data_IF_056561240617
#
_entry.id   IF_056561240617
#
_cell.length_a   1.000
_cell.length_b   1.000
_cell.length_c   1.000
_cell.angle_alpha   90.00
_cell.angle_beta   90.00
_cell.angle_gamma   90.00
#
_symmetry.space_group_name_H-M   'P 1'
#
loop_
_entity.id
_entity.type
_entity.pdbx_description
1 polymer ?
#
# COMPACT_ATOMS: atom_id res chain seq x y z
N UNK A 1 72.73 -14.10 15.39
CA UNK A 1 72.47 -14.84 14.93
C UNK A 1 71.43 -15.86 14.26
N UNK A 2 71.15 -16.16 12.79
CA UNK A 2 70.42 -16.52 12.35
C UNK A 2 69.89 -17.83 12.38
N UNK A 3 68.59 -18.31 12.56
CA UNK A 3 67.71 -19.46 11.58
C UNK A 3 66.56 -19.04 11.35
N UNK A 4 65.96 -19.47 10.04
CA UNK A 4 64.55 -19.11 9.50
C UNK A 4 63.94 -20.44 10.25
N UNK A 5 62.46 -20.39 10.27
CA UNK A 5 61.57 -21.25 9.20
C UNK A 5 60.06 -20.94 9.40
N UNK A 6 60.11 -20.93 8.47
CA UNK A 6 58.38 -21.55 7.50
C UNK A 6 57.08 -21.18 7.82
N UNK A 7 56.92 -20.85 6.64
CA UNK A 7 55.09 -20.54 6.44
C UNK A 7 54.15 -22.24 6.59
N UNK A 8 52.62 -21.76 6.93
CA UNK A 8 51.97 -22.54 7.27
C UNK A 8 50.39 -21.90 6.53
N UNK A 9 50.21 -21.81 5.31
CA UNK A 9 48.49 -21.28 5.03
C UNK A 9 47.68 -22.83 4.79
N UNK A 10 46.40 -22.55 5.91
CA UNK A 10 45.87 -23.95 6.04
C UNK A 10 44.75 -23.21 5.29
N UNK A 11 44.40 -23.88 3.72
CA UNK A 11 43.90 -24.07 2.46
C UNK A 11 43.04 -25.43 2.85
N UNK A 12 41.75 -24.45 3.78
CA UNK A 12 40.51 -26.23 3.75
C UNK A 12 39.24 -25.92 3.00
N UNK A 13 39.94 -26.54 2.04
CA UNK A 13 38.98 -26.66 0.80
C UNK A 13 37.50 -27.68 1.41
N UNK A 14 36.60 -26.81 1.49
CA UNK A 14 35.28 -27.73 1.47
C UNK A 14 34.68 -28.26 0.89
N UNK A 15 34.70 -29.32 0.32
CA UNK A 15 33.63 -30.25 -0.84
C UNK A 15 32.60 -30.56 -0.79
N UNK A 16 31.51 -29.56 -1.42
CA UNK A 16 30.06 -29.90 -1.18
C UNK A 16 29.76 -31.56 -2.29
N UNK A 17 29.52 -32.23 -1.43
CA UNK A 17 29.16 -33.23 -2.51
C UNK A 17 27.73 -33.49 -3.09
N UNK A 18 27.33 -33.41 -4.06
CA UNK A 18 26.34 -33.45 -4.95
C UNK A 18 25.68 -35.14 -5.15
N UNK A 19 25.06 -35.37 -4.26
CA UNK A 19 24.13 -36.53 -4.49
C UNK A 19 22.92 -35.94 -4.85
N UNK A 20 22.81 -36.67 -6.53
CA UNK A 20 21.46 -36.85 -7.22
C UNK A 20 20.57 -37.57 -6.54
N UNK A 21 19.38 -37.02 -6.36
CA UNK A 21 18.70 -37.78 -5.84
C UNK A 21 17.44 -38.29 -7.39
N UNK A 22 17.44 -39.18 -7.39
CA UNK A 22 16.36 -39.20 -8.94
C UNK A 22 14.61 -39.13 -8.39
N UNK A 23 13.81 -39.19 -8.82
CA UNK A 23 12.40 -38.91 -8.60
C UNK A 23 12.11 -40.73 -9.18
N UNK A 24 11.89 -41.24 -8.34
CA UNK A 24 11.04 -43.00 -8.62
C UNK A 24 9.40 -42.37 -8.78
N UNK A 25 8.87 -42.50 -10.15
CA UNK A 25 7.86 -42.51 -10.50
C UNK A 25 6.41 -43.08 -9.47
N UNK A 26 5.54 -42.80 -8.82
CA UNK A 26 4.76 -43.44 -8.45
C UNK A 26 3.31 -42.77 -9.18
N UNK A 27 3.04 -43.40 -10.04
CA UNK A 27 1.40 -43.08 -10.48
C UNK A 27 0.74 -43.46 -9.62
N UNK A 28 -0.33 -41.95 -8.84
CA UNK A 28 -1.35 -42.59 -8.47
C UNK A 28 -2.34 -41.89 -9.17
N UNK A 29 -3.11 -42.72 -10.10
CA UNK A 29 -4.47 -42.18 -11.23
C UNK A 29 -5.82 -41.15 -9.77
N UNK A 30 -6.18 -40.57 -9.77
CA UNK A 30 -7.02 -39.68 -9.03
C UNK A 30 -8.16 -39.57 -9.99
N UNK A 31 -9.14 -39.72 -10.16
CA UNK A 31 -10.31 -39.80 -11.26
C UNK A 31 -10.49 -38.24 -11.31
N UNK A 32 -10.19 -37.81 -12.72
CA UNK A 32 -11.22 -36.37 -13.08
C UNK A 32 -12.39 -36.38 -12.72
N UNK A 33 -12.41 -35.45 -11.38
CA UNK A 33 -14.10 -35.29 -11.50
C UNK A 33 -14.52 -33.68 -12.51
N UNK A 34 -14.86 -33.81 -13.39
CA UNK A 34 -15.22 -32.54 -13.94
C UNK A 34 -16.57 -32.30 -13.38
N UNK A 35 -15.88 -31.11 -12.56
CA UNK A 35 -17.44 -29.85 -12.01
C UNK A 35 -17.93 -29.19 -12.81
N UNK A 36 -19.47 -28.92 -13.13
CA UNK A 36 -19.82 -28.04 -13.88
C UNK A 36 -19.74 -26.48 -13.79
N UNK A 37 -19.80 -26.35 -15.05
CA UNK A 37 -19.88 -25.10 -15.25
C UNK A 37 -20.41 -24.71 -14.46
N UNK A 38 -20.55 -23.93 -13.11
CA UNK A 38 -21.09 -23.04 -12.50
C UNK A 38 -21.63 -21.40 -12.85
N UNK A 39 -22.65 -21.30 -13.76
CA UNK A 39 -23.12 -19.95 -14.88
C UNK A 39 -23.13 -19.08 -13.38
N UNK A 40 -23.21 -17.81 -13.84
CA UNK A 40 -22.75 -16.45 -13.05
C UNK A 40 -24.65 -16.42 -12.23
N UNK A 41 -24.43 -16.45 -10.70
CA UNK A 41 -25.73 -16.22 -10.29
C UNK A 41 -25.77 -14.69 -9.72
N UNK A 42 -25.06 -13.92 -10.15
CA UNK A 42 -25.67 -12.67 -10.45
C UNK A 42 -27.53 -12.99 -10.73
N UNK A 43 -28.19 -12.91 -9.44
CA UNK A 43 -29.63 -12.30 -9.94
C UNK A 43 -30.61 -13.12 -9.01
N UNK A 44 -30.61 -12.84 -7.77
CA UNK A 44 -31.56 -12.65 -6.87
C UNK A 44 -32.31 -11.27 -6.69
N UNK A 45 -33.63 -11.37 -7.04
CA UNK A 45 -34.41 -9.44 -7.10
C UNK A 45 -34.56 -9.42 -5.31
N UNK A 46 -33.50 -9.05 -4.99
CA UNK A 46 -33.71 -8.25 -3.35
C UNK A 46 -34.43 -7.04 -3.67
N UNK A 47 -35.64 -6.85 -3.00
CA UNK A 47 -36.12 -5.56 -2.99
C UNK A 47 -35.24 -4.51 -3.41
N UNK A 48 -35.79 -3.95 -4.57
CA UNK A 48 -35.02 -2.62 -5.20
C UNK A 48 -35.06 -1.17 -4.19
N UNK A 49 -34.51 -1.29 -3.72
CA UNK A 49 -33.38 0.11 -2.65
C UNK A 49 -33.35 0.74 -3.96
N UNK A 50 -33.32 1.94 -4.53
CA UNK A 50 -32.99 2.24 -5.92
C UNK A 50 -31.28 2.95 -5.41
N UNK A 51 -30.49 2.47 -6.35
CA UNK A 51 -29.24 2.84 -6.44
C UNK A 51 -29.52 4.93 -6.07
N UNK A 52 -28.60 5.03 -5.05
CA UNK A 52 -28.62 6.25 -4.43
C UNK A 52 -28.10 7.39 -5.85
N UNK A 53 -29.18 7.86 -6.35
CA UNK A 53 -28.41 8.49 -7.73
C UNK A 53 -27.94 9.70 -7.28
N UNK A 54 -26.86 10.46 -8.15
CA UNK A 54 -26.03 11.37 -7.63
C UNK A 54 -27.02 12.78 -7.86
N UNK A 55 -26.72 13.64 -6.65
CA UNK A 55 -27.20 14.85 -6.77
C UNK A 55 -26.49 15.42 -8.28
N UNK A 56 -27.66 16.58 -8.61
CA UNK A 56 -27.96 17.12 -10.53
C UNK A 56 -26.14 17.59 -10.45
N UNK A 57 -25.78 18.28 -9.57
CA UNK A 57 -24.62 18.58 -10.07
C UNK A 57 -23.16 17.60 -10.38
N UNK A 58 -23.35 16.98 -9.34
CA UNK A 58 -22.48 16.01 -9.38
C UNK A 58 -22.69 14.97 -10.87
N UNK A 59 -23.96 14.85 -10.89
CA UNK A 59 -24.04 13.84 -12.27
C UNK A 59 -23.93 14.59 -13.27
N UNK A 60 -24.15 15.55 -13.46
CA UNK A 60 -23.50 16.56 -15.38
C UNK A 60 -22.15 17.12 -15.24
N UNK A 61 -21.44 17.02 -13.52
CA UNK A 61 -19.93 17.15 -13.87
C UNK A 61 -19.37 15.94 -13.70
N UNK A 62 -19.52 14.86 -13.48
CA UNK A 62 -19.49 13.08 -14.26
C UNK A 62 -19.73 12.93 -15.70
N UNK A 63 -20.79 13.48 -16.25
CA UNK A 63 -21.07 13.61 -17.59
C UNK A 63 -20.22 14.19 -18.35
N UNK A 64 -19.93 15.18 -17.98
CA UNK A 64 -18.94 16.02 -18.92
C UNK A 64 -17.32 15.70 -18.51
N UNK A 65 -17.34 14.90 -17.65
CA UNK A 65 -15.70 14.37 -17.16
C UNK A 65 -15.79 13.61 -18.28
N UNK A 66 -17.01 12.57 -18.34
CA UNK A 66 -16.84 10.92 -19.00
C UNK A 66 -16.88 11.41 -20.26
N UNK A 67 -17.23 12.20 -20.80
CA UNK A 67 -17.34 13.06 -22.58
C UNK A 67 -15.94 13.02 -22.79
N UNK A 68 -15.03 13.79 -21.62
CA UNK A 68 -14.06 14.04 -22.06
C UNK A 68 -12.46 13.01 -22.29
N UNK A 69 -13.15 12.28 -21.04
CA UNK A 69 -12.36 10.90 -21.26
C UNK A 69 -12.39 9.92 -22.18
N UNK A 70 -13.71 9.45 -22.68
CA UNK A 70 -14.36 9.01 -24.03
C UNK A 70 -13.73 9.57 -25.35
N UNK A 71 -13.64 11.39 -25.26
CA UNK A 71 -13.32 11.62 -26.39
C UNK A 71 -11.36 11.04 -26.78
N UNK A 72 -11.13 11.21 -25.35
CA UNK A 72 -9.65 11.29 -25.53
C UNK A 72 -9.23 9.40 -25.93
N UNK A 73 -9.88 8.38 -25.08
CA UNK A 73 -9.55 7.06 -25.26
C UNK A 73 -10.05 6.27 -26.47
N UNK A 74 -11.47 6.64 -27.51
CA UNK A 74 -11.83 6.27 -28.18
C UNK A 74 -11.17 6.09 -29.55
N UNK A 75 -9.64 7.61 -29.69
CA UNK A 75 -8.86 7.31 -30.74
C UNK A 75 -7.65 6.94 -30.58
N UNK A 76 -7.40 6.20 -29.25
CA UNK A 76 -6.75 5.83 -28.52
C UNK A 76 -5.76 4.45 -28.58
N UNK A 77 -4.69 3.76 -28.64
CA UNK A 77 -4.39 2.36 -28.24
C UNK A 77 -4.38 1.64 -26.73
N UNK A 78 -5.44 2.74 -25.89
CA UNK A 78 -5.88 2.39 -24.69
C UNK A 78 -7.49 2.46 -24.36
N UNK A 79 -8.36 2.03 -25.19
CA UNK A 79 -9.58 1.87 -25.94
C UNK A 79 -10.27 0.74 -24.61
N UNK A 80 -9.01 -0.41 -24.07
CA UNK A 80 -9.68 -1.09 -23.08
C UNK A 80 -9.88 -0.72 -22.02
N UNK A 81 -9.20 0.74 -21.70
CA UNK A 81 -9.25 1.88 -20.36
C UNK A 81 -10.63 2.23 -20.02
N UNK A 82 -11.52 2.57 -21.28
CA UNK A 82 -12.56 3.27 -21.03
C UNK A 82 -13.32 2.47 -20.29
N UNK A 83 -14.05 1.47 -20.60
CA UNK A 83 -15.01 0.64 -18.86
C UNK A 83 -14.46 0.78 -17.67
N UNK A 84 -13.21 0.60 -17.23
CA UNK A 84 -11.99 0.60 -15.82
C UNK A 84 -12.10 1.52 -15.43
N UNK A 85 -12.22 3.11 -16.64
CA UNK A 85 -12.05 4.19 -16.16
C UNK A 85 -13.15 4.99 -15.78
N UNK A 86 -14.44 4.72 -16.45
CA UNK A 86 -15.66 5.40 -16.14
C UNK A 86 -16.37 4.65 -15.01
N UNK A 87 -16.51 3.53 -15.08
CA UNK A 87 -16.81 2.95 -13.55
C UNK A 87 -16.04 4.00 -12.44
N UNK A 88 -14.48 3.59 -12.61
CA UNK A 88 -13.62 4.38 -11.33
C UNK A 88 -14.40 6.06 -11.31
N UNK A 89 -14.55 6.93 -12.30
CA UNK A 89 -15.24 7.91 -11.95
C UNK A 89 -16.45 8.22 -11.56
N UNK A 90 -17.67 7.30 -11.84
CA UNK A 90 -18.96 6.81 -11.31
C UNK A 90 -18.29 6.50 -9.82
N UNK A 91 -17.82 5.54 -9.44
CA UNK A 91 -17.34 5.72 -7.61
C UNK A 91 -17.04 6.36 -6.85
N UNK A 92 -16.64 6.96 -7.85
CA UNK A 92 -15.54 8.76 -6.74
C UNK A 92 -16.35 9.70 -6.94
N UNK A 93 -17.20 9.56 -8.18
CA UNK A 93 -18.51 11.33 -8.13
C UNK A 93 -19.78 10.51 -7.13
N UNK A 94 -20.32 9.18 -6.48
CA UNK A 94 -20.65 9.19 -5.68
C UNK A 94 -20.40 9.06 -4.77
N UNK A 95 -18.85 8.99 -4.09
CA UNK A 95 -18.77 8.93 -2.89
C UNK A 95 -18.28 10.44 -2.43
N UNK A 96 -18.48 11.11 -3.32
CA UNK A 96 -18.11 12.71 -3.04
C UNK A 96 -19.37 13.25 -3.25
N UNK A 97 -20.58 12.80 -4.54
CA UNK A 97 -21.67 13.20 -3.56
C UNK A 97 -22.55 13.07 -2.53
N UNK A 98 -22.11 11.85 -1.93
CA UNK A 98 -22.37 11.13 -0.73
C UNK A 98 -21.91 11.97 0.62
N UNK A 99 -20.28 12.38 0.57
CA UNK A 99 -20.04 13.14 1.33
C UNK A 99 -20.18 14.30 1.39
N UNK A 100 -20.72 15.34 0.56
CA UNK A 100 -21.33 16.24 0.36
C UNK A 100 -22.58 16.64 1.27
N UNK A 101 -23.05 15.65 0.64
CA UNK A 101 -24.97 15.20 1.72
C UNK A 101 -24.88 15.23 2.64
N UNK A 102 -24.18 14.37 3.33
CA UNK A 102 -23.72 14.33 4.71
C UNK A 102 -23.14 15.79 5.42
N UNK A 103 -22.76 16.61 4.90
CA UNK A 103 -22.01 17.63 5.30
C UNK A 103 -20.26 17.33 5.35
N UNK A 104 -19.94 16.67 5.11
CA UNK A 104 -18.09 16.84 5.16
C UNK A 104 -17.79 17.58 4.31
N UNK A 105 -16.60 18.15 5.15
CA UNK A 105 -15.84 19.60 4.30
C UNK A 105 -14.06 19.03 3.94
N UNK A 106 -13.90 19.71 3.29
CA UNK A 106 -12.60 19.80 2.86
C UNK A 106 -11.51 20.33 4.65
N UNK A 107 -10.49 19.90 4.32
CA UNK A 107 -9.71 20.42 5.55
C UNK A 107 -9.78 21.83 5.90
N UNK A 108 -9.55 22.41 4.69
CA UNK A 108 -10.04 24.49 4.60
C UNK A 108 -11.36 24.37 5.22
N UNK A 109 -12.08 23.55 5.52
CA UNK A 109 -13.31 23.67 6.09
C UNK A 109 -14.27 24.39 4.90
N UNK A 110 -14.13 24.14 3.79
CA UNK A 110 -15.11 24.43 2.02
C UNK A 110 -15.70 23.12 1.98
N UNK A 111 -16.63 23.59 1.24
CA UNK A 111 -17.57 22.57 0.88
C UNK A 111 -17.35 21.59 -0.06
N UNK A 112 -17.45 20.26 -0.01
CA UNK A 112 -17.35 19.37 -1.05
C UNK A 112 -17.92 19.44 -2.31
N UNK A 113 -17.38 20.10 -3.37
CA UNK A 113 -18.14 20.19 -4.80
C UNK A 113 -17.75 19.66 -5.82
N UNK A 114 -18.75 19.59 -6.89
CA UNK A 114 -18.80 18.86 -7.91
C UNK A 114 -17.43 19.52 -8.69
N UNK A 115 -17.05 20.28 -8.87
CA UNK A 115 -16.09 20.96 -9.76
C UNK A 115 -14.91 20.59 -9.47
N UNK A 116 -15.06 20.34 -7.90
CA UNK A 116 -13.66 19.77 -7.18
C UNK A 116 -13.45 18.56 -7.50
N UNK A 117 -14.83 17.49 -7.45
CA UNK A 117 -14.91 16.27 -8.04
C UNK A 117 -14.43 15.92 -9.10
N UNK A 118 -14.53 16.80 -10.75
CA UNK A 118 -14.23 16.82 -11.91
C UNK A 118 -12.76 17.25 -12.16
N UNK A 119 -12.12 17.83 -11.26
CA UNK A 119 -10.82 18.60 -11.34
C UNK A 119 -9.89 17.89 -10.99
N UNK A 120 -10.19 16.97 -9.87
CA UNK A 120 -9.22 16.08 -9.26
C UNK A 120 -9.27 14.62 -9.82
N UNK A 121 -10.45 14.15 -10.21
CA UNK A 121 -10.72 13.21 -11.35
C UNK A 121 -9.45 13.08 -12.54
N UNK A 122 -10.23 14.35 -13.13
CA UNK A 122 -9.38 14.53 -14.67
C UNK A 122 -7.70 14.83 -14.16
N UNK A 123 -7.38 15.57 -13.44
CA UNK A 123 -6.09 15.24 -13.35
C UNK A 123 -5.56 14.17 -12.79
N UNK A 124 -6.14 13.39 -11.66
CA UNK A 124 -5.66 11.90 -11.45
C UNK A 124 -5.29 11.40 -12.63
N UNK A 125 -6.88 10.86 -13.45
CA UNK A 125 -6.28 10.32 -14.88
C UNK A 125 -5.24 10.61 -15.52
N UNK A 126 -4.90 12.16 -16.20
CA UNK A 126 -3.82 12.64 -16.66
C UNK A 126 -2.74 12.17 -16.40
N UNK A 127 -2.45 12.32 -14.85
CA UNK A 127 -1.18 11.62 -13.88
C UNK A 127 -1.22 10.45 -14.37
N UNK A 128 -2.17 9.79 -14.53
CA UNK A 128 -1.91 8.29 -14.71
C UNK A 128 -1.69 7.89 -16.15
N UNK A 129 -2.29 8.69 -17.52
CA UNK A 129 -1.99 8.87 -18.78
C UNK A 129 -0.51 9.14 -18.87
N UNK A 130 -0.19 10.23 -18.57
CA UNK A 130 1.15 10.88 -18.41
C UNK A 130 2.17 9.77 -17.93
N UNK A 131 2.28 9.47 -16.44
CA UNK A 131 3.27 9.11 -15.84
C UNK A 131 3.09 7.25 -15.94
N UNK A 132 1.92 6.75 -16.16
CA UNK A 132 1.70 5.15 -16.14
C UNK A 132 1.67 4.83 -17.35
N UNK A 133 1.03 5.59 -18.64
CA UNK A 133 0.98 4.60 -20.01
C UNK A 133 1.52 5.12 -21.12
N UNK A 134 2.08 6.75 -20.52
CA UNK A 134 3.27 7.84 -21.36
C UNK A 134 4.08 6.76 -22.03
N UNK A 135 4.33 7.59 -23.31
CA UNK A 135 5.91 7.00 -23.89
C UNK A 135 7.25 7.40 -22.36
N UNK A 136 6.84 8.46 -22.18
CA UNK A 136 7.95 8.61 -20.86
C UNK A 136 7.25 8.73 -18.97
N UNK A 137 6.90 7.50 -19.31
CA UNK A 137 6.49 6.82 -17.97
C UNK A 137 6.93 6.98 -17.02
N UNK A 138 6.55 7.20 -15.66
CA UNK A 138 7.60 7.05 -14.63
C UNK A 138 8.07 5.82 -14.26
N UNK A 139 9.21 5.68 -13.87
CA UNK A 139 10.13 4.38 -13.72
C UNK A 139 10.74 4.67 -12.32
N UNK A 140 10.14 3.66 -11.08
CA UNK A 140 10.85 3.15 -9.68
C UNK A 140 11.91 2.65 -10.05
N UNK A 141 13.03 3.92 -10.71
CA UNK A 141 14.58 3.26 -10.96
C UNK A 141 15.27 2.45 -9.89
N UNK A 142 15.56 3.40 -8.67
CA UNK A 142 15.58 2.88 -7.26
C UNK A 142 14.81 1.91 -6.47
N UNK A 143 15.06 0.72 -5.99
CA UNK A 143 14.24 0.19 -4.71
C UNK A 143 13.76 1.26 -3.35
N UNK A 144 14.41 2.22 -3.46
CA UNK A 144 13.83 3.19 -2.32
C UNK A 144 13.26 4.68 -2.81
N UNK A 145 12.01 4.82 -3.17
CA UNK A 145 11.74 6.01 -3.36
C UNK A 145 11.08 7.01 -2.50
N UNK A 146 11.81 8.31 -2.36
CA UNK A 146 11.10 9.34 -1.65
C UNK A 146 10.36 9.87 -2.65
N UNK A 147 9.26 10.49 -1.69
CA UNK A 147 7.78 11.26 -2.64
C UNK A 147 8.40 12.85 -3.43
N UNK A 148 7.96 12.17 -4.41
CA UNK A 148 7.87 13.66 -4.89
C UNK A 148 7.03 14.72 -4.43
N UNK A 149 7.36 15.95 -4.09
CA UNK A 149 6.79 16.99 -3.14
C UNK A 149 6.77 18.42 -3.76
N UNK A 150 7.69 18.29 -5.26
CA UNK A 150 7.38 19.59 -6.29
C UNK A 150 8.49 20.20 -5.81
N UNK A 151 9.32 21.59 -6.35
CA UNK A 151 10.52 22.42 -6.17
C UNK A 151 9.93 23.40 -4.81
N UNK A 152 8.92 23.54 -4.90
CA UNK A 152 7.97 24.30 -3.74
C UNK A 152 7.92 24.20 -2.30
N UNK A 153 8.77 22.40 -1.85
CA UNK A 153 8.15 21.70 -0.84
C UNK A 153 8.75 22.32 0.18
N UNK A 154 9.74 23.07 0.03
CA UNK A 154 10.44 23.77 1.16
C UNK A 154 11.70 22.94 1.43
N UNK A 155 12.06 21.34 1.24
CA UNK A 155 12.80 20.49 1.50
C UNK A 155 13.87 20.60 -0.07
N UNK A 156 14.92 20.19 0.30
CA UNK A 156 15.70 20.02 -1.10
C UNK A 156 15.72 18.71 -1.53
N UNK A 157 15.62 18.27 -2.48
CA UNK A 157 15.24 17.40 -2.99
C UNK A 157 16.07 17.59 -4.79
N UNK A 158 17.62 16.54 -4.60
CA UNK A 158 18.02 16.89 -5.44
C UNK A 158 17.96 16.26 -7.13
N UNK A 159 16.90 15.34 -6.78
CA UNK A 159 16.46 14.92 -7.85
C UNK A 159 15.90 16.32 -9.18
N UNK A 160 15.18 17.17 -8.54
CA UNK A 160 14.80 18.63 -9.19
C UNK A 160 16.42 19.54 -9.88
N UNK A 161 17.66 18.91 -9.34
CA UNK A 161 18.82 19.51 -9.69
C UNK A 161 19.39 18.92 -11.23
N UNK A 162 18.22 17.82 -11.72
CA UNK A 162 18.68 17.17 -12.74
C UNK A 162 17.71 17.39 -13.90
N UNK A 163 18.23 17.83 -15.07
CA UNK A 163 17.48 18.86 -16.68
C UNK A 163 16.28 17.66 -16.45
N UNK A 164 16.77 16.28 -16.98
CA UNK A 164 16.29 15.08 -17.55
C UNK A 164 15.22 14.93 -16.57
N UNK A 165 14.96 14.77 -15.30
CA UNK A 165 14.01 14.87 -14.43
C UNK A 165 12.84 16.15 -14.48
N UNK A 166 13.37 17.17 -14.78
CA UNK A 166 12.68 18.08 -14.57
C UNK A 166 11.57 18.38 -15.82
N UNK A 167 12.46 17.69 -17.15
CA UNK A 167 11.69 18.12 -18.60
C UNK A 167 10.64 16.61 -18.50
N UNK A 168 10.87 15.78 -17.67
CA UNK A 168 10.24 14.42 -17.53
C UNK A 168 8.94 14.83 -16.84
N UNK A 169 8.52 15.89 -15.68
CA UNK A 169 8.13 16.40 -14.98
C UNK A 169 6.93 17.54 -15.80
N UNK A 170 7.82 18.05 -16.85
CA UNK A 170 7.05 19.38 -17.40
C UNK A 170 6.70 20.20 -16.26
N UNK A 171 5.40 20.41 -16.84
CA UNK A 171 4.18 21.67 -16.27
C UNK A 171 4.54 20.73 -14.41
N UNK A 172 3.83 20.03 -14.23
CA UNK A 172 4.27 19.18 -12.60
C UNK A 172 5.29 18.84 -12.11
N UNK A 173 6.36 19.66 -12.32
CA UNK A 173 7.70 20.39 -11.65
C UNK A 173 7.30 20.64 -10.07
N UNK A 174 6.15 21.35 -10.01
CA UNK A 174 6.28 22.21 -9.14
C UNK A 174 4.69 21.98 -8.14
N UNK A 175 4.12 20.13 -8.62
CA UNK A 175 3.18 18.95 -8.11
C UNK A 175 3.62 18.97 -6.91
N UNK A 176 2.84 19.05 -5.26
CA UNK A 176 3.40 17.88 -4.04
C UNK A 176 2.31 16.87 -3.89
N UNK A 177 3.06 15.41 -5.37
CA UNK A 177 2.31 14.38 -5.32
C UNK A 177 1.70 13.89 -4.09
N UNK A 178 2.43 14.00 -3.46
CA UNK A 178 1.76 13.02 -1.61
C UNK A 178 0.81 13.93 -1.47
N UNK A 179 0.64 15.47 -1.47
CA UNK A 179 -0.57 16.01 -0.87
C UNK A 179 -1.76 15.87 -2.06
N UNK A 180 -1.41 15.65 -3.08
CA UNK A 180 -2.49 15.64 -4.49
C UNK A 180 -2.70 13.99 -3.82
N UNK A 181 -2.14 13.02 -4.04
CA UNK A 181 -2.77 11.71 -3.44
C UNK A 181 -3.66 11.97 -1.87
N UNK A 182 -3.22 12.92 -1.43
CA UNK A 182 -4.46 12.65 0.20
C UNK A 182 -5.55 13.58 -0.14
N UNK A 183 -5.64 14.66 -1.49
CA UNK A 183 -6.50 15.43 -1.77
C UNK A 183 -7.22 14.73 -2.60
N UNK A 184 -7.16 13.83 -3.22
CA UNK A 184 -7.82 13.02 -4.09
C UNK A 184 -8.83 11.91 -3.02
N UNK A 185 -8.15 11.13 -2.03
CA UNK A 185 -8.92 10.09 -1.23
C UNK A 185 -9.42 11.16 0.21
N UNK A 186 -9.26 12.40 0.47
CA UNK A 186 -9.40 12.93 1.89
C UNK A 186 -11.42 13.26 1.71
N UNK A 187 -12.10 13.62 0.52
CA UNK A 187 -13.35 13.82 0.52
C UNK A 187 -14.05 12.57 0.71
N UNK A 188 -13.72 11.58 0.10
CA UNK A 188 -14.12 10.24 0.35
C UNK A 188 -13.82 9.50 1.83
N UNK A 189 -12.96 9.98 2.89
CA UNK A 189 -13.06 9.47 3.84
C UNK A 189 -14.30 10.20 4.59
N UNK A 190 -14.79 9.86 5.65
CA UNK A 190 -15.90 10.43 7.04
C UNK A 190 -14.97 10.74 7.79
N UNK A 191 -14.10 11.76 8.13
CA UNK A 191 -12.81 11.97 8.53
C UNK A 191 -13.84 12.45 10.05
N UNK A 192 -15.11 12.96 10.00
CA UNK A 192 -15.91 12.76 11.42
C UNK A 192 -16.02 11.94 12.22
N UNK A 193 -16.48 10.74 11.16
CA UNK A 193 -16.73 9.77 11.85
C UNK A 193 -15.63 8.44 12.02
N UNK A 194 -14.49 8.78 11.48
CA UNK A 194 -13.41 8.20 11.57
C UNK A 194 -12.52 8.03 13.16
N UNK A 195 -11.72 6.84 13.16
CA UNK A 195 -11.46 6.67 14.41
C UNK A 195 -9.80 6.37 14.54
N UNK A 196 -9.64 7.12 15.73
CA UNK A 196 -7.69 6.85 15.85
C UNK A 196 -7.75 6.39 17.64
N UNK A 197 -7.23 5.21 17.36
CA UNK A 197 -6.89 4.47 18.71
C UNK A 197 -5.51 4.68 19.11
N UNK A 198 -4.81 4.76 19.96
CA UNK A 198 -3.67 4.50 20.61
C UNK A 198 -2.52 5.88 20.43
N UNK A 199 -2.91 6.88 20.48
CA UNK A 199 -2.48 7.72 20.37
C UNK A 199 -1.19 8.45 20.80
N UNK A 200 -1.34 7.48 22.54
CA UNK A 200 -0.56 7.38 23.33
C UNK A 200 1.21 6.72 22.93
N UNK A 201 0.79 5.68 21.92
CA UNK A 201 1.66 4.79 21.52
C UNK A 201 1.99 5.43 20.20
N UNK A 202 1.80 6.25 19.76
CA UNK A 202 2.17 6.82 18.12
C UNK A 202 2.87 8.24 18.93
N UNK A 203 2.73 8.53 19.84
CA UNK A 203 3.52 9.68 20.55
C UNK A 203 4.73 8.99 21.32
N UNK A 204 4.80 7.83 21.70
CA UNK A 204 5.77 7.01 21.85
C UNK A 204 6.91 6.73 20.55
N UNK A 205 6.12 6.46 19.58
CA UNK A 205 6.82 5.95 18.26
C UNK A 205 7.76 7.36 17.67
N UNK A 206 6.90 8.81 17.86
CA UNK A 206 7.24 9.89 17.48
C UNK A 206 8.25 10.16 18.17
N UNK A 207 8.91 9.70 19.59
CA UNK A 207 9.61 10.19 20.55
C UNK A 207 10.55 9.36 20.06
N UNK A 208 10.46 7.91 20.01
CA UNK A 208 11.51 6.92 19.43
C UNK A 208 12.45 7.80 18.22
N UNK A 209 11.88 7.84 17.41
CA UNK A 209 12.02 8.26 15.89
C UNK A 209 12.85 9.79 16.31
N UNK A 210 12.41 10.98 17.13
CA UNK A 210 13.17 12.24 17.58
C UNK A 210 14.60 11.20 18.02
N UNK A 211 14.50 10.29 18.78
CA UNK A 211 15.62 10.21 19.56
C UNK A 211 16.82 9.53 18.47
N UNK A 212 16.42 9.62 17.19
CA UNK A 212 17.52 8.63 15.94
C UNK A 212 16.99 7.11 16.11
N UNK A 213 16.35 6.47 16.93
CA UNK A 213 15.27 5.22 16.70
C UNK A 213 15.20 4.85 16.09
N UNK A 214 14.41 3.99 15.36
CA UNK A 214 14.10 3.50 14.45
C UNK A 214 12.64 2.54 14.66
N UNK A 215 11.60 3.12 14.12
CA UNK A 215 10.56 2.33 14.03
C UNK A 215 9.70 1.23 13.11
N UNK A 216 9.29 0.60 13.32
CA UNK A 216 8.63 -0.42 12.52
C UNK A 216 6.85 -0.56 12.86
N UNK A 217 6.12 -0.35 12.19
CA UNK A 217 4.47 -0.62 12.05
C UNK A 217 3.90 -1.99 11.59
N UNK A 218 4.04 -2.87 12.02
CA UNK A 218 3.74 -3.98 11.61
C UNK A 218 2.05 -3.96 10.93
N UNK A 219 1.46 -4.03 10.13
CA UNK A 219 0.61 -3.52 10.23
C UNK A 219 -0.64 -4.50 9.10
N UNK A 220 -1.73 -4.68 9.54
CA UNK A 220 -2.71 -5.42 8.27
C UNK A 220 -2.63 -4.46 7.10
N UNK A 221 -3.35 -4.73 5.97
CA UNK A 221 -3.27 -3.91 4.83
C UNK A 221 -4.67 -4.60 4.24
N UNK A 222 -5.21 -3.36 3.43
CA UNK A 222 -6.90 -3.25 3.11
C UNK A 222 -7.04 -2.70 1.53
N UNK A 223 -6.61 -1.59 1.29
CA UNK A 223 -6.77 -0.99 0.06
C UNK A 223 -5.36 -0.60 -0.44
N UNK A 224 -5.28 -0.46 -1.43
CA UNK A 224 -3.66 0.68 -2.09
C UNK A 224 -3.68 1.91 -1.52
N UNK A 225 -4.94 2.33 -1.20
CA UNK A 225 -5.16 3.97 -0.78
C UNK A 225 -4.86 4.09 1.11
N UNK A 226 -4.12 2.92 1.75
CA UNK A 226 -3.68 2.99 3.28
C UNK A 226 -2.83 3.64 2.98
N UNK A 227 -1.76 4.20 2.20
CA UNK A 227 -0.77 5.74 2.66
C UNK A 227 -1.79 6.56 2.90
N UNK A 228 -2.60 7.01 1.88
CA UNK A 228 -3.61 8.00 2.26
C UNK A 228 -4.15 8.20 3.71
N UNK A 229 -5.00 7.37 3.83
CA UNK A 229 -5.64 6.51 5.06
C UNK A 229 -4.83 7.39 6.51
N UNK A 230 -3.36 6.29 6.44
CA UNK A 230 -2.84 6.82 7.66
C UNK A 230 -1.90 8.41 7.54
N UNK A 231 -2.30 9.09 6.32
CA UNK A 231 -1.70 10.34 6.38
C UNK A 231 -2.69 10.87 6.79
N UNK A 232 -3.70 10.99 6.55
CA UNK A 232 -5.60 11.76 6.96
C UNK A 232 -5.44 11.82 8.30
N UNK A 233 -5.32 10.45 8.81
CA UNK A 233 -5.97 10.20 10.41
C UNK A 233 -4.76 10.57 11.14
N UNK A 234 -2.98 10.13 10.90
CA UNK A 234 -1.97 10.98 11.59
C UNK A 234 -1.86 12.38 11.56
N UNK A 235 -2.75 13.54 10.83
CA UNK A 235 -2.66 14.66 10.22
C UNK A 235 -3.89 15.18 10.73
N UNK A 236 -5.22 14.11 11.55
CA UNK A 236 -6.52 13.98 12.50
C UNK A 236 -5.91 14.41 13.73
N UNK A 237 -5.31 13.32 14.40
CA UNK A 237 -4.34 12.97 15.13
C UNK A 237 -3.61 14.69 15.74
N UNK A 238 -2.75 14.72 15.32
CA UNK A 238 -2.21 16.44 15.12
C UNK A 238 -1.05 16.16 13.88
N UNK A 239 -0.62 17.84 13.82
CA UNK A 239 0.20 18.22 12.98
C UNK A 239 1.17 17.38 13.51
N UNK A 240 1.85 17.40 14.70
CA UNK A 240 3.55 16.32 14.26
C UNK A 240 3.37 14.66 14.08
N UNK A 241 1.67 14.35 14.49
CA UNK A 241 1.21 12.95 13.69
C UNK A 241 1.31 13.30 12.04
N UNK A 242 0.95 14.21 11.35
CA UNK A 242 0.78 14.33 10.09
C UNK A 242 2.26 14.26 9.41
N UNK A 243 2.86 15.36 9.95
CA UNK A 243 4.38 15.81 9.73
C UNK A 243 5.22 14.19 9.73
N UNK A 244 5.08 13.26 10.90
CA UNK A 244 5.47 11.82 11.16
C UNK A 244 4.89 11.26 8.98
N UNK A 245 3.63 11.26 9.32
CA UNK A 245 3.17 9.81 8.21
C UNK A 245 3.59 10.64 6.77
N UNK A 246 3.77 12.06 6.45
CA UNK A 246 4.79 12.22 5.56
C UNK A 246 5.88 11.63 5.36
N UNK A 247 6.83 11.54 6.20
CA UNK A 247 8.21 10.78 6.31
C UNK A 247 8.25 9.22 6.36
N UNK A 248 6.85 8.05 6.71
CA UNK A 248 6.86 6.85 6.85
C UNK A 248 6.91 6.55 5.60
N UNK A 249 7.76 5.13 5.74
CA UNK A 249 8.62 4.55 4.28
C UNK A 249 7.66 3.24 4.36
N UNK A 250 6.55 3.11 3.08
CA UNK A 250 5.71 1.94 2.73
C UNK A 250 6.75 1.00 2.31
N UNK A 251 6.59 -0.54 2.73
CA UNK A 251 7.11 -1.43 1.49
C UNK A 251 6.26 -1.95 0.97
N UNK A 252 6.52 -1.53 -0.34
CA UNK A 252 5.25 -1.71 -1.21
C UNK A 252 5.37 -2.76 -2.38
N UNK A 253 4.62 -3.41 -2.64
CA UNK A 253 4.47 -4.41 -3.78
C UNK A 253 4.74 -3.81 -5.04
N UNK A 254 5.15 -4.70 -6.56
CA UNK A 254 5.27 -4.73 -7.71
C UNK A 254 3.79 -3.77 -8.15
N UNK A 255 2.86 -4.12 -8.06
CA UNK A 255 1.40 -3.88 -9.08
C UNK A 255 1.14 -2.67 -8.33
N UNK A 256 1.57 -1.52 -6.76
CA UNK A 256 1.63 0.39 -7.30
C UNK A 256 2.54 1.09 -7.90
N UNK A 257 3.57 0.47 -8.17
CA UNK A 257 5.24 1.19 -8.41
C UNK A 257 4.81 0.40 -10.89
N UNK A 258 3.59 -0.34 -10.56
CA UNK A 258 3.79 -0.55 -12.47
C UNK A 258 2.41 -0.43 -12.71
N UNK A 259 0.89 -0.47 -11.77
CA UNK A 259 -0.41 -0.20 -12.66
C UNK A 259 -0.46 1.27 -12.68
N UNK A 260 -0.91 1.74 -13.83
CA UNK A 260 -0.79 3.63 -14.58
C UNK A 260 -1.24 4.20 -13.30
N UNK A 261 -2.51 3.70 -13.10
CA UNK A 261 -3.41 4.33 -11.98
C UNK A 261 -3.02 4.39 -10.75
N UNK A 262 -2.42 3.17 -9.99
CA UNK A 262 -1.43 3.57 -8.66
C UNK A 262 -0.19 4.91 -8.60
N UNK A 263 0.51 4.40 -9.96
CA UNK A 263 1.96 5.03 -10.27
C UNK A 263 1.72 6.65 -9.56
N UNK A 264 0.52 7.37 -10.21
CA UNK A 264 0.95 9.03 -9.64
C UNK A 264 0.77 9.06 -7.71
N UNK A 265 -0.05 8.02 -7.36
CA UNK A 265 -0.46 7.93 -5.77
C UNK A 265 1.22 7.33 -4.98
N UNK A 266 2.04 6.80 -5.88
CA UNK A 266 2.99 6.12 -5.78
C UNK A 266 4.11 7.15 -5.70
N UNK A 267 3.80 7.71 -6.58
CA UNK A 267 5.15 8.97 -6.76
C UNK A 267 5.15 10.02 -5.60
N UNK A 268 3.72 10.18 -4.84
CA UNK A 268 3.60 10.86 -4.03
C UNK A 268 4.20 10.14 -2.41
N UNK A 269 4.53 8.83 -2.64
CA UNK A 269 4.72 8.31 -1.18
C UNK A 269 6.56 8.22 -1.13
N UNK A 270 6.56 7.57 0.35
CA UNK A 270 8.09 7.30 0.80
C UNK A 270 7.97 5.95 0.12
N UNK A 271 8.60 5.01 -0.45
CA UNK A 271 8.63 3.83 -0.71
C UNK A 271 9.58 2.59 -0.88
N UNK A 272 9.61 1.38 -0.28
CA UNK A 272 10.79 0.12 -0.26
C UNK A 272 10.21 -0.44 -1.34
N UNK A 273 10.62 -0.49 -2.91
CA UNK A 273 10.20 -1.35 -4.16
C UNK A 273 10.29 -2.96 -3.86
N UNK A 274 9.52 -3.83 -3.11
CA UNK A 274 10.49 -4.93 -3.71
C UNK A 274 8.94 -5.81 -4.17
N UNK A 275 9.63 -6.99 -4.77
CA UNK A 275 8.62 -8.08 -5.34
C UNK A 275 8.42 -9.00 -4.04
N UNK A 276 7.03 -8.92 -4.73
CA UNK A 276 6.54 -9.88 -3.14
C UNK A 276 6.78 -11.93 -3.15
N UNK A 277 6.86 -12.24 -2.85
CA UNK A 277 7.02 -14.10 -3.32
C UNK A 277 5.48 -14.17 -3.47
N UNK A 278 4.82 -13.61 -3.90
CA UNK A 278 3.45 -14.29 -4.22
C UNK A 278 3.61 -13.96 -5.96
N UNK A 279 4.41 -13.52 -6.29
CA UNK A 279 4.74 -12.81 -7.98
C UNK A 279 5.82 -13.15 -8.43
N UNK A 280 6.83 -13.27 -7.44
CA UNK A 280 8.37 -13.78 -7.76
C UNK A 280 8.68 -15.10 -8.00
N UNK A 281 7.50 -16.07 -8.12
CA UNK A 281 7.68 -17.57 -8.40
C UNK A 281 6.87 -17.71 -9.50
N UNK A 282 5.60 -16.70 -10.04
CA UNK A 282 4.99 -16.81 -11.14
C UNK A 282 5.70 -16.76 -12.32
N UNK A 283 7.12 -16.26 -12.32
CA UNK A 283 7.58 -16.16 -13.81
C UNK A 283 9.16 -16.40 -13.69
N UNK A 284 9.49 -18.16 -13.55
CA UNK A 284 10.85 -18.17 -13.01
C UNK A 284 11.84 -17.61 -14.06
N UNK A 285 11.78 -17.33 -15.46
CA UNK A 285 12.77 -16.55 -16.09
C UNK A 285 13.45 -15.10 -15.71
N UNK A 286 12.11 -13.98 -15.03
CA UNK A 286 12.58 -13.18 -13.90
C UNK A 286 12.82 -13.34 -12.93
N UNK A 287 12.64 -14.12 -11.86
CA UNK A 287 13.01 -14.52 -10.87
C UNK A 287 14.37 -14.31 -10.54
N UNK A 288 15.78 -14.21 -10.99
CA UNK A 288 16.75 -13.66 -10.87
C UNK A 288 17.03 -12.69 -10.49
N UNK A 289 16.18 -12.34 -11.65
CA UNK A 289 16.63 -10.44 -11.71
C UNK A 289 15.72 -9.36 -10.57
N UNK A 290 14.50 -10.13 -10.34
CA UNK A 290 13.15 -9.75 -9.17
C UNK A 290 14.18 -9.73 -7.89
N UNK A 291 15.01 -11.22 -7.50
CA UNK A 291 16.05 -11.51 -6.17
C UNK A 291 17.28 -10.37 -5.90
N UNK A 292 17.25 -9.92 -6.85
CA UNK A 292 18.52 -9.17 -7.02
C UNK A 292 17.81 -8.02 -6.79
N UNK A 293 16.79 -7.59 -6.97
CA UNK A 293 16.27 -6.07 -6.61
C UNK A 293 15.63 -6.33 -5.18
N UNK A 294 15.59 -7.66 -4.84
CA UNK A 294 14.82 -7.24 -3.49
C UNK A 294 16.15 -6.95 -2.58
N UNK A 295 17.30 -8.05 -3.42
CA UNK A 295 18.66 -7.97 -2.24
C UNK A 295 19.45 -6.41 -2.19
N UNK A 296 18.61 -5.48 -3.40
CA UNK A 296 19.43 -4.13 -2.96
C UNK A 296 18.26 -3.59 -2.46
N UNK A 297 16.84 -3.44 -2.09
CA UNK A 297 15.63 -3.07 -1.50
C UNK A 297 16.21 -3.61 0.01
N UNK A 298 16.75 -4.82 0.76
CA UNK A 298 16.77 -4.86 1.36
C UNK A 298 18.10 -3.84 2.42
N UNK A 299 19.15 -3.99 1.03
CA UNK A 299 20.80 -3.32 1.48
C UNK A 299 20.04 -2.17 1.88
N UNK A 300 19.78 -1.40 0.75
CA UNK A 300 18.79 0.25 1.43
C UNK A 300 17.93 0.48 2.60
N UNK A 301 17.26 -0.77 3.13
CA UNK A 301 16.26 -0.33 4.13
C UNK A 301 17.87 -0.69 5.23
N UNK A 302 18.41 -1.52 5.25
CA UNK A 302 19.35 -1.64 6.55
C UNK A 302 20.36 -0.21 6.40
N UNK A 303 20.43 0.69 5.45
CA UNK A 303 21.45 1.61 5.34
C UNK A 303 20.45 2.43 6.05
N UNK A 304 19.39 2.88 5.66
CA UNK A 304 18.06 4.26 6.27
C UNK A 304 18.17 3.42 7.97
N UNK A 305 18.24 2.04 8.57
CA UNK A 305 17.98 1.78 9.64
C UNK A 305 19.02 2.14 10.27
N UNK A 306 20.48 2.34 10.03
CA UNK A 306 21.72 2.32 10.19
C UNK A 306 21.77 4.24 10.35
N UNK A 307 21.42 5.15 9.61
CA UNK A 307 21.22 6.68 9.80
C UNK A 307 20.48 6.62 10.79
N UNK A 308 19.49 6.09 11.07
CA UNK A 308 18.38 5.97 12.00
C UNK A 308 17.01 7.25 12.14
N UNK A 309 16.15 7.14 12.98
CA UNK A 309 14.88 7.97 13.06
C UNK A 309 13.90 7.25 11.65
N UNK A 310 14.69 5.69 11.51
CA UNK A 310 13.86 5.46 9.97
C UNK A 310 12.18 5.10 10.94
N UNK A 311 11.03 5.85 10.30
CA UNK A 311 9.95 5.39 10.29
C UNK A 311 9.18 4.12 9.01
N UNK A 312 9.32 3.12 9.23
CA UNK A 312 8.46 1.65 8.68
C UNK A 312 7.08 1.34 8.35
N UNK A 313 6.43 1.27 7.34
CA UNK A 313 5.10 0.85 7.14
C UNK A 313 5.36 -0.25 6.62
N UNK A 314 5.09 -2.09 7.04
CA UNK A 314 5.03 -2.70 6.37
C UNK A 314 3.65 -3.89 6.92
N UNK A 315 3.27 -4.22 5.76
CA UNK A 315 1.92 -5.83 5.82
C UNK A 315 2.78 -7.24 6.19
N UNK A 316 2.60 -7.60 6.72
CA UNK A 316 3.81 -8.85 7.02
C UNK A 316 2.98 -10.08 6.19
N UNK A 317 1.30 -9.91 5.57
CA UNK A 317 0.72 -10.76 4.99
C UNK A 317 1.26 -10.86 3.35
N UNK A 318 2.13 -9.84 3.13
CA UNK A 318 2.21 -9.61 1.76
C UNK A 318 1.24 -9.48 0.90
N UNK A 319 0.26 -9.10 1.13
CA UNK A 319 -0.95 -8.49 0.45
C UNK A 319 -2.40 -8.10 1.23
N UNK A 320 -3.65 -7.03 0.11
CA UNK A 320 -4.59 -6.66 1.03
C UNK A 320 -5.57 -8.28 1.77
N UNK A 321 -5.99 -7.81 2.78
CA UNK A 321 -7.38 -8.79 3.49
C UNK A 321 -8.26 -8.87 2.46
N UNK A 322 -8.70 -10.12 2.36
CA UNK A 322 -10.02 -10.38 1.65
C UNK A 322 -11.53 -10.82 2.44
N UNK A 323 -12.41 -10.04 1.68
CA UNK A 323 -13.84 -10.49 1.99
C UNK A 323 -14.08 -11.78 1.84
N UNK A 324 -14.60 -12.64 3.13
CA UNK A 324 -15.08 -14.12 2.56
C UNK A 324 -16.58 -13.80 2.44
N UNK A 325 -16.46 -14.09 1.53
CA UNK A 325 -17.82 -13.99 0.22
C UNK A 325 -19.08 -14.68 1.09
N UNK A 326 -19.40 -15.60 1.30
CA UNK A 326 -20.14 -16.04 1.99
C UNK A 326 -20.54 -15.48 3.26
N UNK A 327 -19.41 -14.84 4.32
CA UNK A 327 -20.03 -14.48 5.28
C UNK A 327 -19.92 -12.90 5.39
N UNK A 328 -19.48 -11.99 4.36
CA UNK A 328 -19.27 -10.37 4.17
C UNK A 328 -17.83 -10.28 5.24
N UNK A 329 -17.32 -11.34 6.07
CA UNK A 329 -16.26 -11.11 7.09
C UNK A 329 -15.14 -10.49 6.21
N UNK A 330 -14.14 -9.79 6.89
CA UNK A 330 -12.70 -9.59 6.46
C UNK A 330 -12.37 -9.11 7.65
N UNK A 331 -11.54 -10.90 7.46
CA UNK A 331 -10.18 -11.16 8.34
C UNK A 331 -8.81 -10.46 7.95
N UNK A 332 -8.43 -10.42 9.03
CA UNK A 332 -6.87 -9.68 8.72
C UNK A 332 -6.03 -11.14 8.08
N UNK A 333 -5.10 -10.70 6.78
CA UNK A 333 -4.55 -11.86 6.53
C UNK A 333 -3.79 -12.36 7.19
N UNK A 334 -3.27 -13.18 7.58
CA UNK A 334 -2.11 -14.13 8.74
C UNK A 334 -0.61 -13.36 8.34
N UNK A 335 0.19 -12.65 9.44
CA UNK A 335 1.78 -12.11 9.17
C UNK A 335 2.62 -13.32 8.50
N UNK A 336 3.27 -13.34 7.96
CA UNK A 336 4.45 -13.78 7.13
C UNK A 336 5.39 -14.04 8.40
N UNK A 337 5.56 -14.79 9.20
CA UNK A 337 6.71 -14.91 10.08
C UNK A 337 8.39 -14.62 9.64
N UNK A 338 8.75 -15.18 8.52
CA UNK A 338 9.99 -14.66 7.82
C UNK A 338 9.95 -13.68 7.16
N UNK A 339 8.84 -12.76 6.91
CA UNK A 339 8.89 -10.91 7.03
C UNK A 339 8.96 -10.35 7.83
N UNK A 340 8.29 -10.77 9.27
CA UNK A 340 9.05 -10.49 10.53
C UNK A 340 10.12 -10.31 11.23
N UNK A 341 10.45 -11.79 11.18
CA UNK A 341 12.26 -11.85 11.18
C UNK A 341 12.85 -11.41 10.64
N UNK A 342 12.83 -11.20 9.31
CA UNK A 342 13.32 -10.02 8.76
C UNK A 342 13.69 -9.02 8.84
N UNK A 343 12.75 -7.69 10.00
CA UNK A 343 12.87 -6.67 9.79
C UNK A 343 13.59 -6.47 11.05
N UNK A 344 12.69 -7.69 12.23
CA UNK A 344 13.78 -7.75 13.09
C UNK A 344 15.57 -8.12 13.08
N UNK A 345 15.43 -8.98 12.42
CA UNK A 345 17.04 -8.87 11.92
C UNK A 345 18.08 -7.66 11.26
N UNK A 346 17.23 -6.85 10.47
CA UNK A 346 17.63 -5.83 10.09
C UNK A 346 17.45 -4.61 11.20
N UNK A 347 17.09 -4.54 11.76
CA UNK A 347 17.08 -3.54 12.93
C UNK A 347 18.29 -4.12 13.85
N UNK A 348 18.33 -5.29 14.20
CA UNK A 348 19.55 -5.81 15.08
C UNK A 348 20.83 -5.34 14.21
N UNK A 349 20.92 -5.53 12.83
CA UNK A 349 22.12 -5.31 12.00
C UNK A 349 22.34 -4.09 12.20
N UNK A 350 21.64 -3.16 12.43
CA UNK A 350 21.22 -1.37 11.60
C UNK A 350 22.07 -1.25 13.12
N UNK A 351 22.76 -1.68 14.52
CA UNK A 351 23.43 -1.40 15.46
C UNK A 351 22.62 -0.20 16.65
N UNK A 352 21.19 0.51 15.49
CA UNK A 352 20.30 1.36 16.09
C UNK A 352 18.83 0.65 16.93
N UNK A 353 18.56 0.92 18.16
CA UNK A 353 17.48 0.59 18.53
C UNK A 353 16.41 0.62 17.67
N UNK A 354 15.26 -0.25 17.47
CA UNK A 354 14.71 -0.59 16.57
C UNK A 354 13.54 -1.26 17.30
N UNK A 355 11.98 -0.50 16.87
CA UNK A 355 10.77 -0.79 17.74
C UNK A 355 9.91 -1.44 16.88
N UNK A 356 8.90 -2.06 17.30
CA UNK A 356 7.87 -2.42 16.21
C UNK A 356 6.31 -2.34 17.11
N UNK A 357 5.96 -1.45 16.43
CA UNK A 357 4.33 -1.62 17.08
C UNK A 357 3.62 -1.99 15.81
N UNK A 358 2.26 -3.26 16.22
CA UNK A 358 1.53 -3.59 15.96
C UNK A 358 0.48 -2.54 15.36
N UNK A 359 -0.28 -2.42 14.28
CA UNK A 359 -0.71 -1.28 13.63
C UNK A 359 -2.31 -1.91 12.81
N UNK A 360 -3.14 -1.85 13.53
CA UNK A 360 -4.86 -2.51 13.35
C UNK A 360 -5.51 -0.82 11.88
N UNK A 361 -5.77 -1.45 10.78
CA UNK A 361 -6.18 -0.68 10.04
C UNK A 361 -7.72 -0.65 9.11
N UNK A 362 -8.57 -0.01 9.60
CA UNK A 362 -10.37 -0.22 8.49
C UNK A 362 -10.06 1.07 7.27
N UNK A 363 -9.93 0.30 6.41
CA UNK A 363 -9.87 1.00 5.14
C UNK A 363 -10.16 0.53 4.03
N UNK A 364 -10.72 -1.00 4.15
CA UNK A 364 -11.23 -2.14 3.32
C UNK A 364 -12.19 -1.15 2.35
N UNK A 365 -13.28 -0.47 2.92
CA UNK A 365 -14.85 0.38 1.96
C UNK A 365 -14.51 1.26 1.20
N UNK A 366 -13.29 2.02 1.56
CA UNK A 366 -12.79 3.08 0.77
C UNK A 366 -11.97 2.86 -0.55
N UNK A 367 -11.47 2.18 -0.47
CA UNK A 367 -10.66 1.19 -2.33
C UNK A 367 -11.01 -0.34 -1.73
N UNK A 368 -12.32 -1.02 -2.20
CA UNK A 368 -11.84 -1.96 -1.95
C UNK A 368 -10.98 -3.39 -2.58
N UNK A 369 -10.23 -4.10 -2.32
CA UNK A 369 -9.89 -4.93 -3.52
C UNK A 369 -10.99 -6.08 -4.22
N UNK A 370 -10.52 -6.08 -5.65
CA UNK A 370 -11.63 -7.33 -6.22
C UNK A 370 -11.46 -8.54 -5.33
N UNK A 371 -13.08 -9.26 -5.29
CA UNK A 371 -13.00 -10.56 -4.48
C UNK A 371 -12.32 -11.42 -5.47
N UNK A 372 -11.53 -11.01 -6.53
CA UNK A 372 -10.41 -12.14 -7.02
C UNK A 372 -9.21 -11.61 -7.47
N UNK A 373 -8.17 -12.62 -7.78
CA UNK A 373 -6.91 -11.95 -8.07
C UNK A 373 -6.67 -11.58 -9.90
N UNK A 374 -6.89 -10.46 -10.31
CA UNK A 374 -6.45 -10.41 -11.49
C UNK A 374 -5.04 -9.74 -11.41
N UNK A 375 -4.18 -10.42 -12.66
CA UNK A 375 -2.91 -10.15 -13.02
C UNK A 375 -2.70 -8.85 -13.93
N UNK A 376 -3.76 -8.27 -14.31
CA UNK A 376 -3.77 -7.17 -15.66
C UNK A 376 -3.93 -5.91 -15.47
N UNK A 377 -3.56 -4.91 -15.94
CA UNK A 377 -4.15 -3.35 -16.34
C UNK A 377 -5.42 -3.55 -16.26
N UNK A 378 -6.18 -2.58 -15.76
CA UNK A 378 -7.73 -1.88 -16.27
C UNK A 378 -9.18 -3.00 -14.66
N UNK A 379 -8.41 -3.42 -13.64
CA UNK A 379 -8.91 -3.58 -12.73
C UNK A 379 -9.92 -2.69 -12.50
N UNK A 380 -11.46 -3.08 -11.82
CA UNK A 380 -12.47 -2.08 -11.83
C UNK A 380 -11.87 -0.92 -10.38
N UNK A 381 -11.97 -0.51 -9.91
CA UNK A 381 -11.35 -0.03 -9.20
C UNK A 381 -12.87 0.92 -8.41
N UNK A 382 -13.31 0.46 -7.32
CA UNK A 382 -14.33 1.29 -5.99
C UNK A 382 -13.79 2.23 -5.27
N UNK A 383 -14.62 3.34 -4.90
CA UNK A 383 -14.07 4.60 -3.87
C UNK A 383 -15.85 4.43 -3.36
N UNK A 384 -15.35 4.79 -2.20
CA UNK A 384 -16.97 4.48 -0.98
C UNK A 384 -16.67 6.23 -0.35
N UNK A 385 -17.57 6.56 0.21
CA UNK A 385 -17.59 7.60 1.53
C UNK A 385 -17.98 6.52 2.72
N UNK A 386 -16.88 6.56 3.03
CA UNK A 386 -16.59 5.55 4.16
C UNK A 386 -16.02 6.09 5.54
N UNK A 387 -16.24 5.84 6.98
CA UNK A 387 -15.40 6.14 8.00
C UNK A 387 -14.50 4.91 7.53
N UNK A 388 -13.15 5.81 8.33
CA UNK A 388 -11.60 4.73 8.39
C UNK A 388 -10.74 4.69 9.80
N UNK A 389 -10.59 3.59 9.95
CA UNK A 389 -9.86 3.53 11.38
C UNK A 389 -8.55 3.25 11.29
N UNK A 390 -7.80 3.96 12.29
CA UNK A 390 -5.99 3.42 12.64
C UNK A 390 -6.09 3.43 13.86
N UNK A 391 -5.39 1.99 15.00
CA UNK A 391 -4.85 2.00 16.15
C UNK A 391 -3.66 1.31 16.05
N UNK A 392 -3.29 2.34 16.63
CA UNK A 392 -1.54 1.68 17.39
C UNK A 392 -1.30 1.11 18.87
N UNK A 393 -1.10 -0.30 18.69
CA UNK A 393 -1.34 -1.19 19.40
C UNK A 393 0.49 -0.51 20.53
N UNK A 394 0.55 -1.47 21.77
CA UNK A 394 1.58 -1.19 22.82
C UNK A 394 2.73 -1.85 21.48
N UNK A 395 4.20 -1.48 21.90
CA UNK A 395 5.11 -1.76 21.73
C UNK A 395 4.99 -3.57 21.86
N UNK A 396 5.38 -4.67 20.60
CA UNK A 396 5.79 -5.54 20.75
C UNK A 396 7.01 -6.30 21.76
N UNK A 397 6.39 -7.01 22.98
CA UNK A 397 7.07 -7.17 23.79
C UNK A 397 8.20 -8.34 22.82
N UNK A 398 9.64 -8.13 23.31
CA UNK A 398 10.48 -9.21 22.66
C UNK A 398 10.65 -11.09 23.23
N UNK A 399 9.45 -11.38 23.35
CA UNK A 399 9.07 -12.73 23.53
C UNK A 399 9.72 -14.13 22.78
N UNK A 400 10.02 -14.92 23.34
CA UNK A 400 10.18 -16.35 22.57
C UNK A 400 11.89 -16.57 22.74
N UNK A 401 12.76 -15.11 22.48
CA UNK A 401 14.27 -15.66 22.08
C UNK A 401 14.35 -16.16 20.79
N UNK A 402 15.59 -16.63 20.82
CA UNK A 402 16.18 -17.60 19.05
C UNK A 402 15.51 -18.05 18.99
N UNK A 403 14.36 -18.94 19.41
CA UNK A 403 14.50 -20.31 19.25
C UNK A 403 12.63 -20.82 19.21
N UNK A 404 11.94 -19.74 19.90
CA UNK A 404 10.45 -19.21 19.79
C UNK A 404 10.30 -17.77 19.17
N UNK A 405 10.93 -17.78 17.63
CA UNK A 405 10.32 -16.50 17.18
C UNK A 405 8.90 -16.31 16.76
N UNK A 406 8.32 -17.54 16.34
CA UNK A 406 7.15 -17.25 15.97
C UNK A 406 6.07 -16.58 17.00
N UNK A 407 6.72 -16.59 18.58
CA UNK A 407 5.86 -15.96 19.86
C UNK A 407 5.54 -14.24 19.42
N UNK A 408 6.92 -13.98 18.92
CA UNK A 408 7.07 -12.21 18.49
C UNK A 408 5.63 -11.85 17.12
N UNK A 409 6.04 -12.86 16.13
CA UNK A 409 4.97 -13.03 15.23
C UNK A 409 3.67 -13.39 16.04
N UNK A 410 3.48 -14.15 16.53
CA UNK A 410 1.64 -14.37 16.94
C UNK A 410 1.36 -13.14 18.02
N UNK A 411 2.07 -12.28 18.67
CA UNK A 411 1.83 -11.84 19.86
C UNK A 411 1.68 -10.58 18.50
N UNK A 412 2.37 -10.01 17.67
CA UNK A 412 2.18 -9.27 17.37
C UNK A 412 0.87 -9.11 15.76
N UNK A 413 0.79 -10.31 15.94
CA UNK A 413 -0.60 -10.76 14.67
C UNK A 413 -1.94 -10.56 15.81
N UNK A 414 -1.84 -11.28 16.95
CA UNK A 414 -3.01 -11.70 17.96
C UNK A 414 -3.15 -9.85 18.65
N UNK A 415 -2.21 -9.01 18.75
CA UNK A 415 -2.71 -7.33 18.95
C UNK A 415 -3.31 -7.12 17.80
N UNK A 416 -2.75 -6.67 16.70
CA UNK A 416 -3.21 -6.66 15.18
C UNK A 416 -4.74 -6.77 15.34
N UNK A 417 -5.18 -8.23 15.22
CA UNK A 417 -6.85 -9.15 15.08
C UNK A 417 -7.15 -8.10 15.86
N UNK A 418 -6.92 -7.75 17.66
CA UNK A 418 -7.68 -7.29 18.95
C UNK A 418 -7.95 -6.11 18.01
N UNK A 419 -6.74 -5.22 17.82
CA UNK A 419 -7.01 -3.98 17.56
C UNK A 419 -7.87 -3.74 16.23
N UNK A 420 -8.40 -4.91 15.40
CA UNK A 420 -8.85 -4.35 14.35
C UNK A 420 -10.71 -4.67 14.84
N UNK A 421 -10.56 -5.86 15.88
CA UNK A 421 -11.99 -5.88 16.18
C UNK A 421 -12.50 -4.73 17.42
N UNK A 422 -11.62 -3.95 18.04
CA UNK A 422 -12.01 -2.66 18.26
C UNK A 422 -12.23 -1.73 17.89
N UNK A 423 -11.51 -1.64 16.51
CA UNK A 423 -11.97 -0.50 15.44
C UNK A 423 -13.24 -0.92 14.81
N UNK A 424 -13.55 -1.91 14.31
CA UNK A 424 -15.07 -2.39 13.99
C UNK A 424 -16.03 -2.13 14.73
N UNK A 425 -15.89 -2.19 16.25
CA UNK A 425 -16.71 -2.37 16.97
C UNK A 425 -17.03 -0.47 17.31
N UNK A 426 -15.60 0.23 17.25
CA UNK A 426 -15.75 1.27 17.38
C UNK A 426 -16.37 2.76 16.20
N UNK A 427 -16.34 1.87 14.64
CA UNK A 427 -16.96 2.55 13.72
C UNK A 427 -18.55 1.88 13.64
N UNK A 428 -18.73 1.03 14.47
CA UNK A 428 -20.10 0.10 14.02
C UNK A 428 -20.61 -1.06 12.98
N UNK A 429 -19.24 -0.66 12.33
CA UNK A 429 -19.09 -1.85 11.73
C UNK A 429 -19.15 -3.55 11.52
N UNK A 430 -20.11 -3.68 12.58
CA UNK A 430 -19.86 -5.25 13.21
C UNK A 430 -20.42 -6.16 12.36
N UNK A 431 -20.79 -6.10 11.02
CA UNK A 431 -20.44 -7.12 10.02
C UNK A 431 -19.19 -7.66 9.14
N UNK A 432 -18.31 -6.90 10.31
CA UNK A 432 -16.98 -7.23 9.12
C UNK A 432 -16.32 -7.78 10.68
N UNK A 433 -16.59 -8.26 11.96
CA UNK A 433 -16.52 -9.08 12.63
C UNK A 433 -16.12 -10.30 12.18
N UNK A 434 -14.87 -10.75 12.59
CA UNK A 434 -14.56 -12.06 12.26
C UNK A 434 -14.58 -13.56 12.76
#
# INVERSE_FOLDING_TARGET
MRFSSVATALLMTASWSTQAFSPSRFSISRPFCQSPVLASTTDKPTETTAEPSLAVPFQAARDASVAKIQAVLSQSKYAALETPLVHFMDEYFHSLSQAAESGATNPDGSEITASQAANEMLRTIQFGMKYGLGEKKYTFENVRHKALRGTNHGEKDERYDDESFVKMLGDDVTTDFYAAGCDFFRPSMDLNNSLILGVDNLEKALNQIRKGENVVFLANHQSEADPQVVSCLFEKAGKEYGDLAAHITYVAGHKVTTDPLAIPFSMGRNLLCIHSKKHIDSDPETKPAKSKQNMAAMNEMLQGLKDGGMAIWVAPSGGRDRRIVSSGKIPIATFDQKTVDMFRLMGNKSRKPTHFYPMAMVSYDLCPPPDFVEAGVGEKRNVRFTPVGIKVMDEVPNVGGAEKRHLFTHSAEFECIKGYEELLVGLGMHKYLP
#
